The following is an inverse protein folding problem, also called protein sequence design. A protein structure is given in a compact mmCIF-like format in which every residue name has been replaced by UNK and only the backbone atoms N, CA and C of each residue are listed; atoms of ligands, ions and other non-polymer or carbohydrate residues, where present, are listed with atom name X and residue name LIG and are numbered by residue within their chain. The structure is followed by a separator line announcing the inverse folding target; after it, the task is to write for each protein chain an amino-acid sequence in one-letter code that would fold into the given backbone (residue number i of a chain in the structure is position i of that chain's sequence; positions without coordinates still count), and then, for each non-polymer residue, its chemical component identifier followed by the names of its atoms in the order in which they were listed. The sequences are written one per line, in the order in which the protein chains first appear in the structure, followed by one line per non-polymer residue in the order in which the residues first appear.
data_IF_133632455178
#
_entry.id   IF_133632455178
#
_cell.length_a   1.000
_cell.length_b   1.000
_cell.length_c   1.000
_cell.angle_alpha   90.00
_cell.angle_beta   90.00
_cell.angle_gamma   90.00
#
_symmetry.space_group_name_H-M   'P 1'
#
loop_
_entity.id
_entity.type
_entity.pdbx_description
1 polymer ?
#
# COMPACT_ATOMS: atom_id res chain seq x y z
N UNK A 1 12.54 -15.55 0.44
CA UNK A 1 12.66 -15.70 2.07
C UNK A 1 11.36 -15.50 2.46
N UNK A 2 10.81 -13.74 2.28
CA UNK A 2 9.43 -13.45 2.61
C UNK A 2 7.99 -14.17 1.57
N UNK A 3 8.48 -14.09 0.31
CA UNK A 3 7.35 -14.64 -0.57
C UNK A 3 7.10 -16.31 0.02
N UNK A 4 7.83 -17.25 0.52
CA UNK A 4 7.84 -18.14 1.41
C UNK A 4 6.86 -18.26 2.63
N UNK A 5 7.56 -16.99 2.87
CA UNK A 5 6.62 -17.15 4.47
C UNK A 5 5.14 -16.57 3.93
N UNK A 6 4.92 -15.58 3.35
CA UNK A 6 3.50 -15.47 3.04
C UNK A 6 3.19 -16.50 1.97
N UNK A 7 2.96 -17.55 1.72
CA UNK A 7 2.22 -18.33 0.65
C UNK A 7 2.30 -19.62 2.00
N UNK A 8 3.43 -19.81 2.70
CA UNK A 8 2.68 -20.57 4.01
C UNK A 8 1.89 -20.09 5.04
N UNK A 9 1.39 -18.61 5.05
CA UNK A 9 0.68 -18.08 5.62
C UNK A 9 -0.86 -18.11 5.34
N UNK A 10 -0.83 -18.13 3.66
CA UNK A 10 -2.20 -18.43 2.90
C UNK A 10 -2.40 -19.77 3.21
N UNK A 11 -1.41 -20.90 3.03
CA UNK A 11 -2.13 -22.00 2.62
C UNK A 11 -2.59 -22.92 4.09
N UNK A 12 -2.46 -22.11 5.28
CA UNK A 12 -2.92 -22.73 6.71
C UNK A 12 -4.31 -21.93 6.50
N UNK A 13 -5.53 -21.46 5.94
CA UNK A 13 -6.67 -21.22 6.83
C UNK A 13 -7.69 -22.44 6.58
N UNK A 14 -8.55 -22.73 7.24
CA UNK A 14 -9.49 -23.39 7.21
C UNK A 14 -11.26 -22.31 7.30
N UNK A 15 -11.94 -22.82 6.36
CA UNK A 15 -12.96 -21.87 6.85
C UNK A 15 -14.73 -22.72 7.47
N UNK A 16 -15.27 -21.80 8.05
CA UNK A 16 -15.67 -20.68 8.34
C UNK A 16 -16.36 -20.63 9.94
N UNK A 17 -16.20 -19.46 10.85
CA UNK A 17 -16.69 -18.77 11.76
C UNK A 17 -16.47 -17.02 11.98
N UNK A 18 -16.82 -16.14 11.35
CA UNK A 18 -17.97 -15.69 12.25
C UNK A 18 -17.66 -15.45 13.61
N UNK A 19 -17.22 -14.14 13.91
CA UNK A 19 -17.50 -13.36 15.58
C UNK A 19 -16.11 -13.58 16.15
N UNK A 20 -15.35 -12.09 15.96
CA UNK A 20 -14.86 -11.32 17.23
C UNK A 20 -14.50 -10.01 17.18
N UNK A 21 -15.74 -9.15 17.28
CA UNK A 21 -15.33 -7.81 17.96
C UNK A 21 -14.71 -7.95 19.15
N UNK A 22 -14.19 -6.81 19.74
CA UNK A 22 -13.82 -6.22 21.09
C UNK A 22 -11.61 -5.79 20.82
N UNK A 23 -11.67 -4.87 20.86
CA UNK A 23 -11.11 -3.56 22.02
C UNK A 23 -10.76 -2.25 21.21
N UNK A 24 -11.91 -1.36 21.98
CA UNK A 24 -12.14 0.03 21.55
C UNK A 24 -11.05 0.51 23.11
N UNK A 25 -9.65 1.23 22.32
CA UNK A 25 -8.77 2.29 22.80
C UNK A 25 -8.44 3.20 21.50
N UNK A 26 -8.73 4.85 21.85
CA UNK A 26 -8.72 5.38 20.81
C UNK A 26 -7.35 5.88 20.45
N UNK A 27 -7.03 5.00 19.59
CA UNK A 27 -6.18 5.10 17.92
C UNK A 27 -6.98 4.07 17.31
N UNK A 28 -7.06 4.83 15.93
CA UNK A 28 -7.86 3.66 14.57
C UNK A 28 -6.74 3.27 14.04
N UNK A 29 -6.37 2.03 14.43
CA UNK A 29 -5.49 0.72 14.89
C UNK A 29 -6.03 0.38 13.58
N UNK A 30 -5.97 0.41 11.90
CA UNK A 30 -6.50 -0.12 10.67
C UNK A 30 -5.81 -1.37 10.86
N UNK A 31 -6.08 -2.61 11.50
CA UNK A 31 -5.65 -3.96 11.63
C UNK A 31 -5.17 -4.40 9.90
N UNK A 32 -4.64 -4.70 9.50
CA UNK A 32 -3.90 -5.77 8.47
C UNK A 32 -4.10 -7.13 9.23
N UNK A 33 -5.48 -7.69 9.40
CA UNK A 33 -5.92 -9.08 10.14
C UNK A 33 -5.56 -10.50 8.45
N UNK A 34 -4.20 -10.92 8.42
CA UNK A 34 -4.53 -12.12 8.11
C UNK A 34 -4.19 -13.62 9.01
N UNK A 35 -5.58 -14.12 9.54
CA UNK A 35 -5.44 -14.78 10.52
C UNK A 35 -4.26 -14.94 11.24
N UNK A 36 -4.90 -14.63 12.72
CA UNK A 36 -4.40 -14.65 14.00
C UNK A 36 -2.89 -14.27 14.06
N UNK A 37 -2.35 -13.39 13.76
CA UNK A 37 -0.95 -12.78 14.40
C UNK A 37 -0.93 -11.47 13.61
N UNK A 38 -0.86 -10.39 14.62
CA UNK A 38 -1.27 -9.34 14.37
C UNK A 38 -0.07 -8.32 14.12
N UNK A 39 -0.26 -7.64 13.13
CA UNK A 39 1.00 -6.30 12.62
C UNK A 39 -0.12 -5.63 13.70
N UNK A 40 0.47 -4.68 14.91
CA UNK A 40 -0.09 -3.51 14.78
C UNK A 40 0.43 -2.25 14.70
N UNK A 41 -0.41 -1.42 14.39
CA UNK A 41 0.24 0.11 13.99
C UNK A 41 0.68 1.17 12.76
N UNK A 42 -0.68 0.92 11.88
CA UNK A 42 -1.28 2.36 11.03
C UNK A 42 -1.80 3.44 11.22
N UNK A 43 -0.32 4.02 12.05
CA UNK A 43 -0.98 5.21 12.47
C UNK A 43 -0.72 6.01 11.26
N UNK A 44 -1.87 7.02 11.40
CA UNK A 44 -2.29 7.81 10.13
C UNK A 44 -1.77 9.40 10.61
N UNK A 45 -1.61 9.54 12.10
CA UNK A 45 -1.60 10.83 12.54
C UNK A 45 -0.52 10.74 13.52
N UNK A 46 0.49 12.10 13.38
CA UNK A 46 1.43 12.38 13.81
C UNK A 46 1.59 11.80 14.86
N UNK A 47 2.32 10.61 15.77
CA UNK A 47 2.88 9.98 16.57
C UNK A 47 3.63 8.88 16.25
N UNK A 48 4.38 8.43 15.16
CA UNK A 48 4.54 7.07 14.73
C UNK A 48 6.01 6.76 15.52
N UNK A 49 7.21 7.50 15.95
CA UNK A 49 8.02 7.05 16.62
C UNK A 49 8.03 6.58 18.27
N UNK A 50 7.21 7.33 18.49
CA UNK A 50 7.27 7.61 20.21
C UNK A 50 6.47 6.38 20.93
N UNK A 51 5.90 5.65 20.00
CA UNK A 51 4.89 4.96 20.65
C UNK A 51 5.51 3.43 20.56
N UNK A 52 6.59 3.17 20.03
CA UNK A 52 7.66 2.16 19.57
C UNK A 52 7.98 1.51 20.76
N UNK A 53 8.28 2.01 21.91
CA UNK A 53 8.71 1.55 23.24
C UNK A 53 6.95 1.12 24.00
N UNK A 54 6.07 1.48 23.83
CA UNK A 54 5.11 0.48 24.55
C UNK A 54 4.23 -0.38 23.28
N UNK A 55 4.41 -0.13 21.89
CA UNK A 55 4.34 -1.71 21.04
C UNK A 55 5.38 -2.37 21.54
N UNK A 56 6.47 -2.69 21.64
CA UNK A 56 7.78 -3.17 21.96
C UNK A 56 7.01 -3.73 23.36
N UNK A 57 6.86 -3.41 24.54
CA UNK A 57 6.49 -4.49 25.70
C UNK A 57 5.18 -5.02 25.07
N UNK A 58 4.07 -4.65 24.23
CA UNK A 58 3.09 -5.55 23.68
C UNK A 58 3.91 -7.03 22.96
N UNK A 59 4.80 -6.38 22.25
CA UNK A 59 5.72 -7.75 21.50
C UNK A 59 6.33 -8.70 22.20
N UNK A 60 6.72 -8.15 23.60
CA UNK A 60 7.17 -8.93 24.55
C UNK A 60 6.92 -9.81 25.49
N UNK A 61 5.02 -9.18 25.35
CA UNK A 61 4.34 -9.63 26.24
C UNK A 61 3.36 -10.89 25.76
N UNK A 62 3.78 -10.99 24.41
CA UNK A 62 3.40 -11.76 23.01
C UNK A 62 2.11 -11.32 22.82
N UNK A 63 1.43 -10.19 23.06
CA UNK A 63 -0.03 -10.24 22.79
C UNK A 63 0.30 -9.54 21.63
N UNK A 64 1.23 -8.85 20.56
CA UNK A 64 1.45 -8.35 19.30
C UNK A 64 2.87 -9.03 18.79
N UNK A 65 2.77 -9.69 17.39
CA UNK A 65 4.35 -10.26 17.07
C UNK A 65 5.23 -9.38 16.30
N UNK A 66 4.26 -8.35 15.55
CA UNK A 66 5.10 -7.29 14.69
C UNK A 66 4.69 -5.99 15.19
N UNK A 67 5.42 -4.84 14.56
CA UNK A 67 5.11 -4.01 14.35
C UNK A 67 5.62 -3.53 13.02
N UNK A 68 4.39 -2.90 12.52
CA UNK A 68 4.53 -2.52 11.18
C UNK A 68 3.73 -0.88 11.06
N UNK A 69 4.62 0.21 9.91
CA UNK A 69 3.40 1.52 9.94
C UNK A 69 2.87 1.49 8.43
N UNK A 70 2.16 3.20 8.73
CA UNK A 70 1.53 3.62 7.27
C UNK A 70 1.63 5.18 6.96
N UNK A 71 2.15 5.34 6.03
CA UNK A 71 2.14 6.94 5.49
C UNK A 71 3.40 7.47 6.45
N UNK A 72 4.33 6.73 7.33
CA UNK A 72 5.31 7.33 8.07
C UNK A 72 6.62 7.77 6.98
N UNK A 73 7.08 9.06 7.04
CA UNK A 73 8.54 9.39 6.69
C UNK A 73 9.63 8.92 6.82
N UNK A 74 10.57 8.29 6.03
CA UNK A 74 11.94 7.84 6.22
C UNK A 74 12.54 8.33 7.80
N UNK A 75 12.34 9.28 7.65
CA UNK A 75 12.77 9.74 9.73
C UNK A 75 12.08 9.36 10.37
N UNK A 76 10.88 9.17 10.37
CA UNK A 76 9.82 7.96 11.37
C UNK A 76 10.26 7.24 11.18
N UNK A 77 10.39 6.23 10.05
CA UNK A 77 10.86 4.80 10.00
C UNK A 77 12.37 4.61 10.87
N UNK A 78 13.46 5.06 10.79
CA UNK A 78 14.45 4.94 10.96
C UNK A 78 14.73 5.00 12.56
N UNK A 79 13.77 6.42 13.16
CA UNK A 79 13.97 6.59 14.62
C UNK A 79 13.37 5.51 15.44
N UNK A 80 12.27 4.90 14.49
CA UNK A 80 11.51 3.62 15.12
C UNK A 80 12.18 2.67 15.12
N UNK A 81 12.91 2.26 14.09
CA UNK A 81 13.48 0.74 13.89
C UNK A 81 14.51 0.79 14.81
N UNK A 82 15.58 2.21 15.27
CA UNK A 82 16.13 2.24 16.11
C UNK A 82 15.50 1.98 17.61
N UNK A 83 14.64 2.07 17.93
CA UNK A 83 13.59 1.19 18.64
C UNK A 83 13.52 -0.18 18.98
N UNK A 84 12.62 -0.53 18.19
CA UNK A 84 12.16 -1.76 17.83
C UNK A 84 12.22 -1.95 16.48
N UNK A 85 12.78 -3.30 15.91
CA UNK A 85 12.64 -3.96 14.74
C UNK A 85 11.40 -3.53 14.14
N UNK A 86 10.69 -2.70 12.80
CA UNK A 86 10.20 -2.14 12.33
C UNK A 86 9.86 -3.30 11.21
N UNK A 87 8.61 -4.20 11.08
CA UNK A 87 8.70 -5.36 10.23
C UNK A 87 7.75 -4.81 8.71
N UNK A 88 7.17 -4.08 8.90
CA UNK A 88 6.53 -3.89 6.84
C UNK A 88 5.98 -2.35 7.17
N UNK A 89 5.78 -1.39 6.28
CA UNK A 89 5.28 -0.51 6.10
C UNK A 89 4.60 -0.45 5.10
N UNK A 90 3.32 -0.08 5.11
CA UNK A 90 2.03 0.34 4.77
C UNK A 90 1.76 1.75 3.95
N UNK A 91 1.96 1.56 2.30
CA UNK A 91 2.33 2.94 1.54
C UNK A 91 1.06 2.81 0.50
N UNK A 92 0.73 3.66 -0.36
CA UNK A 92 0.16 4.12 -1.51
C UNK A 92 1.75 3.56 -2.56
N UNK A 93 1.11 2.39 -2.96
CA UNK A 93 2.41 2.46 -4.69
C UNK A 93 1.75 1.52 -5.50
N UNK A 94 2.19 2.32 -7.35
CA UNK A 94 1.23 1.95 -8.64
C UNK A 94 1.84 2.12 -9.30
N UNK A 95 2.23 2.09 -10.75
CA UNK A 95 2.32 2.08 -11.72
C UNK A 95 2.10 4.36 -11.76
N UNK A 96 0.70 5.12 -11.45
CA UNK A 96 0.76 6.32 -11.46
C UNK A 96 1.49 6.92 -10.19
N UNK A 97 1.85 5.92 -9.04
CA UNK A 97 1.75 6.72 -7.67
C UNK A 97 3.55 6.33 -7.15
N UNK A 98 4.68 6.63 -7.31
CA UNK A 98 5.49 5.78 -7.34
C UNK A 98 6.78 7.01 -6.56
N UNK A 99 6.25 8.09 -6.28
CA UNK A 99 7.00 9.54 -4.60
C UNK A 99 7.89 8.32 -4.23
N UNK A 100 7.26 7.30 -3.48
CA UNK A 100 7.94 6.76 -2.50
C UNK A 100 9.01 5.71 -3.10
N UNK A 101 9.38 5.83 -4.03
CA UNK A 101 10.70 5.31 -4.92
C UNK A 101 11.65 6.13 -4.05
N UNK A 102 11.48 7.86 -4.09
CA UNK A 102 12.34 8.39 -3.91
C UNK A 102 13.42 8.15 -2.35
N UNK A 103 12.23 7.79 -1.25
CA UNK A 103 12.84 7.75 -0.11
C UNK A 103 12.59 6.74 0.93
N UNK A 104 11.04 6.30 0.49
CA UNK A 104 10.58 5.20 1.43
C UNK A 104 11.07 3.91 1.08
N UNK A 105 10.94 3.39 -0.41
CA UNK A 105 11.64 1.98 -1.12
C UNK A 105 12.77 2.42 -0.01
N UNK A 106 13.93 2.97 -0.90
CA UNK A 106 15.24 2.80 -0.44
C UNK A 106 15.51 2.56 1.02
N UNK A 107 14.82 3.32 2.18
CA UNK A 107 14.97 3.23 3.53
C UNK A 107 14.27 1.86 4.00
N UNK A 108 13.41 1.44 3.33
CA UNK A 108 12.83 -0.03 3.84
C UNK A 108 13.93 -0.93 3.44
N UNK A 109 14.73 -0.99 2.30
CA UNK A 109 15.79 -2.03 1.76
C UNK A 109 16.44 -1.64 2.75
N UNK A 110 17.20 -0.86 3.08
CA UNK A 110 18.44 -0.87 3.62
C UNK A 110 18.16 -1.44 5.51
N UNK A 111 16.99 -0.94 5.55
CA UNK A 111 16.84 -1.41 7.27
C UNK A 111 15.77 -3.23 6.66
N UNK A 112 16.12 -3.84 5.88
CA UNK A 112 15.52 -4.75 5.51
C UNK A 112 13.92 -5.03 6.11
N UNK A 113 12.47 -4.05 5.92
CA UNK A 113 11.63 -3.75 6.18
C UNK A 113 10.69 -4.29 4.64
N UNK A 114 9.82 -5.05 4.95
CA UNK A 114 8.54 -5.39 4.41
C UNK A 114 7.66 -3.69 3.25
N UNK A 115 7.45 -3.66 2.57
CA UNK A 115 6.70 -3.12 1.60
C UNK A 115 5.58 -3.55 1.77
N UNK A 116 4.23 -3.03 1.90
CA UNK A 116 2.97 -3.20 1.95
C UNK A 116 2.24 -2.28 0.82
N UNK A 117 1.97 -2.27 -0.29
CA UNK A 117 1.44 -1.49 -1.19
C UNK A 117 -0.63 -1.44 -1.50
N UNK A 118 -0.79 -0.58 -0.52
CA UNK A 118 -2.18 -0.12 -1.12
C UNK A 118 -2.31 0.80 -2.23
N UNK A 119 -3.79 0.63 -2.59
CA UNK A 119 -4.13 1.02 -3.60
C UNK A 119 -3.11 0.73 -4.84
N UNK A 120 -3.13 -0.91 -4.93
CA UNK A 120 -1.76 -1.10 -6.07
C UNK A 120 -2.55 -0.90 -7.80
N UNK A 121 -4.04 -0.86 -7.91
CA UNK A 121 -4.83 -1.14 -9.00
C UNK A 121 -5.57 0.69 -9.06
N UNK A 122 -4.42 1.66 -8.84
CA UNK A 122 -4.64 2.74 -8.88
C UNK A 122 -6.06 3.05 -8.59
N UNK A 123 -6.67 3.00 -7.53
CA UNK A 123 -7.98 3.10 -6.73
C UNK A 123 -9.19 2.63 -7.63
N UNK A 124 -8.98 0.91 -8.41
CA UNK A 124 -9.61 0.76 -9.45
C UNK A 124 -9.29 1.26 -11.15
N UNK A 125 -8.66 2.52 -11.10
CA UNK A 125 -8.37 2.60 -12.53
C UNK A 125 -8.06 1.70 -13.72
N UNK A 126 -6.59 1.04 -12.84
CA UNK A 126 -6.38 0.15 -13.99
C UNK A 126 -7.11 -1.36 -13.74
N UNK A 127 -8.00 -1.45 -13.15
CA UNK A 127 -8.82 -2.87 -13.41
C UNK A 127 -9.85 -2.83 -14.48
N UNK A 128 -10.25 -1.49 -15.24
CA UNK A 128 -10.35 -1.08 -16.26
C UNK A 128 -12.46 -1.39 -16.06
N UNK A 129 -12.97 -1.81 -15.04
CA UNK A 129 -14.38 -1.42 -14.60
C UNK A 129 -14.98 -0.33 -14.15
N UNK A 130 -16.12 0.40 -14.50
CA UNK A 130 -16.86 1.65 -14.07
C UNK A 130 -16.54 2.18 -13.73
N UNK A 131 -15.00 3.02 -14.02
CA UNK A 131 -14.26 3.56 -14.09
C UNK A 131 -14.82 5.51 -14.26
N UNK A 132 -16.16 5.35 -14.64
CA UNK A 132 -16.76 6.71 -14.81
C UNK A 132 -18.12 6.82 -14.46
N UNK A 133 -18.54 5.69 -13.67
CA UNK A 133 -19.71 5.45 -13.00
C UNK A 133 -19.48 5.24 -11.71
N UNK A 134 -19.18 6.38 -10.84
CA UNK A 134 -19.41 6.59 -9.49
C UNK A 134 -20.88 6.57 -8.67
N UNK A 135 -20.88 5.58 -7.51
CA UNK A 135 -21.69 5.73 -6.67
C UNK A 135 -21.65 6.69 -5.79
N UNK A 136 -23.03 7.41 -5.23
CA UNK A 136 -22.80 8.76 -4.52
C UNK A 136 -22.25 8.86 -3.28
N UNK A 137 -21.64 7.56 -3.02
CA UNK A 137 -20.87 7.46 -1.46
C UNK A 137 -19.17 6.97 -2.35
N UNK A 138 -19.08 6.92 -3.54
CA UNK A 138 -17.31 6.90 -3.91
C UNK A 138 -16.63 7.88 -3.69
N UNK A 139 -15.58 7.63 -2.98
CA UNK A 139 -14.58 8.49 -2.84
C UNK A 139 -14.12 9.40 -3.89
N UNK A 140 -13.69 8.62 -5.32
CA UNK A 140 -13.18 8.96 -6.83
C UNK A 140 -14.07 10.59 -6.88
N UNK A 141 -15.00 10.33 -6.56
CA UNK A 141 -15.98 11.58 -7.36
C UNK A 141 -15.23 12.77 -6.99
N UNK A 142 -14.15 12.92 -5.75
CA UNK A 142 -13.97 14.32 -5.32
C UNK A 142 -12.09 13.56 -5.29
N UNK A 143 -11.71 12.43 -6.08
CA UNK A 143 -10.42 12.30 -5.98
C UNK A 143 -9.66 12.94 -7.30
N UNK A 144 -8.34 13.81 -7.12
CA UNK A 144 -7.87 14.89 -8.20
C UNK A 144 -7.37 14.07 -9.34
N UNK A 145 -7.23 12.88 -9.41
CA UNK A 145 -6.93 11.67 -10.82
C UNK A 145 -7.86 11.52 -11.44
N UNK A 146 -9.56 11.51 -10.84
CA UNK A 146 -10.70 11.12 -11.72
C UNK A 146 -11.15 12.00 -11.83
N UNK A 147 -10.78 13.34 -11.62
CA UNK A 147 -12.15 14.75 -11.94
C UNK A 147 -11.98 14.59 -13.68
N UNK A 148 -12.72 15.19 -14.30
CA UNK A 148 -12.94 14.70 -15.96
C UNK A 148 -12.40 15.17 -16.69
N UNK A 149 -11.27 16.07 -16.71
CA UNK A 149 -10.06 16.51 -17.54
C UNK A 149 -8.89 15.58 -17.50
N UNK A 150 -8.43 15.59 -16.01
CA UNK A 150 -7.48 14.45 -15.18
C UNK A 150 -8.14 13.57 -16.12
N UNK A 151 -9.13 12.67 -15.81
CA UNK A 151 -9.31 11.36 -16.17
C UNK A 151 -9.46 11.29 -17.38
N UNK A 152 -9.64 11.84 -18.08
CA UNK A 152 -9.77 11.66 -19.49
C UNK A 152 -8.61 11.60 -20.11
N UNK A 153 -7.44 12.61 -19.37
CA UNK A 153 -6.03 13.38 -20.06
C UNK A 153 -5.40 11.38 -19.54
N UNK A 154 -5.73 11.06 -18.27
CA UNK A 154 -5.33 9.70 -17.67
C UNK A 154 -5.47 8.23 -18.46
N UNK A 155 -6.69 8.61 -19.27
CA UNK A 155 -7.20 7.34 -20.02
C UNK A 155 -6.56 6.79 -20.92
N UNK A 156 -5.65 7.64 -21.40
CA UNK A 156 -4.34 7.07 -22.27
C UNK A 156 -3.59 5.80 -21.75
N UNK A 157 -3.62 5.79 -20.57
CA UNK A 157 -2.13 5.23 -19.78
C UNK A 157 -3.18 3.37 -19.90
N UNK A 158 -4.40 3.67 -19.33
CA UNK A 158 -5.15 2.47 -19.05
C UNK A 158 -5.14 1.63 -20.52
N UNK A 159 -5.52 2.69 -21.34
CA UNK A 159 -5.36 2.10 -22.78
C UNK A 159 -3.85 1.53 -23.51
N UNK A 160 -2.82 2.10 -23.19
CA UNK A 160 -1.58 1.42 -23.44
C UNK A 160 -1.55 0.35 -22.39
N UNK A 161 -1.76 0.51 -21.34
CA UNK A 161 -1.64 -0.86 -20.65
C UNK A 161 -2.44 -2.12 -20.99
N UNK A 162 -4.17 -2.16 -21.41
CA UNK A 162 -4.40 -3.29 -21.79
C UNK A 162 -4.26 -3.66 -23.28
N UNK A 163 -3.46 -2.93 -23.60
CA UNK A 163 -2.38 -3.78 -25.44
C UNK A 163 -1.17 -4.27 -24.83
N UNK A 164 -0.27 -4.02 -24.23
CA UNK A 164 0.37 -4.42 -23.23
C UNK A 164 0.48 -5.99 -22.17
N UNK A 165 -1.22 -5.83 -21.96
CA UNK A 165 -1.65 -7.18 -21.30
C UNK A 165 -1.95 -7.78 -22.26
N UNK A 166 -2.73 -8.16 -23.31
CA UNK A 166 -2.86 -8.35 -24.62
C UNK A 166 -2.05 -8.94 -25.15
N UNK A 167 -0.68 -8.40 -25.15
CA UNK A 167 0.19 -9.16 -25.66
C UNK A 167 0.93 -10.33 -24.76
N UNK A 168 1.09 -10.21 -23.59
CA UNK A 168 1.27 -10.99 -22.96
C UNK A 168 -0.10 -12.05 -22.06
N UNK A 169 -1.02 -12.12 -22.60
CA UNK A 169 -2.15 -12.63 -22.07
C UNK A 169 -2.29 -12.72 -20.52
N UNK A 170 -2.84 -11.08 -20.31
CA UNK A 170 -3.22 -11.36 -19.30
C UNK A 170 -3.74 -9.92 -18.71
N UNK A 171 -4.46 -9.71 -17.73
CA UNK A 171 -5.46 -8.15 -17.67
C UNK A 171 -4.65 -6.89 -17.31
N UNK A 172 -4.80 -5.83 -17.57
CA UNK A 172 -4.26 -4.39 -17.14
C UNK A 172 -4.25 -4.33 -16.10
N UNK A 173 -5.04 -5.23 -15.41
CA UNK A 173 -5.04 -5.28 -13.62
C UNK A 173 -4.03 -5.85 -12.83
N UNK A 174 -3.97 -7.44 -13.79
CA UNK A 174 -2.94 -8.39 -13.34
C UNK A 174 -1.37 -7.35 -13.80
N UNK A 175 -1.05 -7.08 -14.69
CA UNK A 175 0.08 -6.22 -14.98
C UNK A 175 0.18 -5.44 -13.58
N UNK A 176 -0.39 -4.60 -13.86
CA UNK A 176 -0.30 -3.78 -12.55
C UNK A 176 -0.10 -4.20 -11.17
N UNK A 177 -0.33 -5.44 -11.11
CA UNK A 177 0.26 -5.91 -9.96
C UNK A 177 0.98 -6.83 -9.90
N UNK A 178 1.17 -7.78 -11.26
CA UNK A 178 2.95 -8.30 -10.93
C UNK A 178 4.08 -7.04 -11.10
N UNK A 179 3.69 -5.98 -11.84
CA UNK A 179 4.74 -4.77 -11.88
C UNK A 179 5.05 -4.36 -10.04
N UNK A 180 4.08 -4.41 -9.63
CA UNK A 180 4.29 -3.99 -7.87
C UNK A 180 5.07 -5.01 -6.90
N UNK A 181 4.89 -6.53 -7.69
CA UNK A 181 5.27 -7.19 -6.76
C UNK A 181 6.78 -7.61 -7.53
N UNK A 182 7.02 -7.25 -8.48
CA UNK A 182 8.43 -7.29 -9.31
C UNK A 182 9.18 -6.28 -8.60
N UNK A 183 9.10 -4.63 -8.43
CA UNK A 183 9.48 -3.61 -7.60
C UNK A 183 9.62 -3.97 -6.10
N UNK A 184 8.84 -5.31 -5.66
CA UNK A 184 9.79 -5.65 -4.15
C UNK A 184 8.57 -5.30 -3.45
N UNK A 185 7.71 -4.52 -3.11
CA UNK A 185 6.40 -4.45 -2.29
C UNK A 185 5.27 -5.88 -2.43
N UNK A 186 4.37 -6.29 -1.88
CA UNK A 186 3.14 -6.94 -1.64
C UNK A 186 2.23 -6.15 -1.59
N UNK A 187 1.38 -6.29 -2.67
CA UNK A 187 0.43 -5.46 -3.23
C UNK A 187 -1.00 -6.11 -2.41
N UNK A 188 -2.00 -5.25 -1.49
CA UNK A 188 -3.07 -5.66 -0.80
C UNK A 188 -4.41 -5.26 -1.62
N UNK A 189 -4.60 -5.58 -3.00
CA UNK A 189 -6.07 -5.20 -3.86
C UNK A 189 -7.00 -5.83 -3.02
N UNK A 190 -7.71 -4.51 -2.71
CA UNK A 190 -8.79 -5.26 -1.98
C UNK A 190 -10.06 -5.60 -3.19
N UNK A 191 -11.11 -6.41 -2.63
CA UNK A 191 -12.64 -6.60 -4.02
C UNK A 191 -13.22 -7.12 -3.21
N UNK A 192 -14.49 -7.24 -3.26
CA UNK A 192 -15.90 -7.80 -2.93
C UNK A 192 -15.91 -8.97 -3.75
N UNK A 193 -15.73 -8.75 -4.82
CA UNK A 193 -16.14 -9.94 -6.23
C UNK A 193 -15.12 -11.06 -6.34
N UNK A 194 -15.76 -12.58 -6.38
CA UNK A 194 -14.87 -13.95 -6.57
C UNK A 194 -14.00 -13.69 -7.77
N UNK A 195 -14.43 -13.10 -8.85
CA UNK A 195 -14.08 -13.19 -9.99
C UNK A 195 -12.53 -12.14 -10.25
N UNK A 196 -12.88 -11.00 -9.39
CA UNK A 196 -12.09 -10.18 -9.27
C UNK A 196 -10.60 -10.78 -8.34
N UNK A 197 -11.16 -11.29 -7.69
CA UNK A 197 -9.90 -12.24 -6.68
C UNK A 197 -8.81 -13.31 -7.35
N UNK A 198 -10.14 -14.17 -7.96
CA UNK A 198 -9.41 -15.58 -9.14
C UNK A 198 -8.08 -14.00 -9.91
N UNK A 199 -9.06 -13.26 -10.29
CA UNK A 199 -7.62 -12.34 -11.55
C UNK A 199 -6.46 -11.69 -10.40
N UNK A 200 -6.97 -11.41 -9.50
CA UNK A 200 -5.64 -10.37 -8.96
C UNK A 200 -4.85 -11.44 -8.28
N UNK A 201 -4.83 -12.84 -8.32
CA UNK A 201 -3.89 -14.29 -8.12
C UNK A 201 -3.38 -14.59 -9.20
N UNK A 202 -4.39 -14.57 -10.30
CA UNK A 202 -3.49 -14.69 -11.73
C UNK A 202 -2.09 -13.80 -11.74
N UNK A 203 -2.33 -12.82 -11.16
CA UNK A 203 -1.10 -11.64 -11.39
C UNK A 203 0.11 -12.67 -10.69
N UNK A 204 0.65 -13.36 -9.51
CA UNK A 204 0.98 -14.29 -9.39
C UNK A 204 1.87 -14.99 -10.30
N UNK A 205 1.33 -15.16 -11.41
CA UNK A 205 2.29 -16.22 -12.34
C UNK A 205 2.54 -15.24 -13.76
N UNK A 206 2.49 -13.96 -13.31
CA UNK A 206 3.15 -13.07 -14.35
C UNK A 206 4.06 -12.69 -14.01
N UNK A 207 5.30 -13.30 -15.12
CA UNK A 207 7.14 -12.66 -14.58
C UNK A 207 6.85 -11.57 -16.01
N UNK A 208 7.35 -10.71 -15.52
CA UNK A 208 7.81 -9.40 -15.86
C UNK A 208 9.76 -9.28 -16.16
N UNK A 209 10.35 -9.53 -17.65
CA UNK A 209 11.76 -8.99 -17.62
C UNK A 209 12.08 -7.68 -17.14
N UNK A 210 13.08 -6.99 -16.79
CA UNK A 210 13.48 -5.65 -16.84
C UNK A 210 13.57 -4.66 -17.68
N UNK A 211 13.32 -5.08 -19.06
CA UNK A 211 13.00 -4.51 -19.85
C UNK A 211 11.21 -4.07 -19.80
N UNK A 212 10.33 -5.28 -20.02
CA UNK A 212 8.96 -5.20 -19.70
C UNK A 212 8.89 -4.10 -18.20
N UNK A 213 9.54 -4.28 -16.91
CA UNK A 213 8.95 -3.21 -16.46
C UNK A 213 9.16 -2.06 -16.56
N UNK A 214 10.35 -1.40 -17.44
CA UNK A 214 10.50 -0.89 -17.70
C UNK A 214 9.27 0.26 -19.15
N UNK A 215 9.16 -0.62 -19.65
CA UNK A 215 8.26 -0.82 -20.57
C UNK A 215 6.78 0.17 -19.66
N UNK A 216 6.38 -0.36 -18.71
CA UNK A 216 5.32 -0.46 -18.07
C UNK A 216 5.63 0.72 -17.13
N UNK A 217 6.87 1.12 -16.70
CA UNK A 217 6.71 2.44 -16.15
C UNK A 217 6.62 3.67 -17.38
N UNK A 218 7.38 3.45 -18.48
CA UNK A 218 7.22 4.28 -19.64
C UNK A 218 5.92 4.50 -19.95
N UNK A 219 5.03 3.57 -19.88
CA UNK A 219 3.10 3.55 -20.08
C UNK A 219 3.04 4.64 -19.62
N UNK A 220 3.52 4.77 -18.21
CA UNK A 220 2.94 5.63 -16.51
C UNK A 220 3.65 6.64 -16.75
N UNK A 221 4.13 7.46 -17.00
CA UNK A 221 5.44 8.37 -16.67
C UNK A 221 4.66 9.32 -15.67
N UNK A 222 5.09 9.08 -14.59
CA UNK A 222 4.74 9.91 -13.69
C UNK A 222 4.79 11.27 -13.01
N UNK A 223 5.17 11.94 -14.03
CA UNK A 223 5.02 13.21 -14.55
C UNK A 223 3.81 13.67 -15.41
N UNK A 224 3.73 12.80 -16.08
CA UNK A 224 2.46 13.05 -17.17
C UNK A 224 1.02 12.78 -16.37
N UNK A 225 1.19 12.25 -14.96
CA UNK A 225 -0.28 11.57 -14.61
C UNK A 225 -0.81 12.91 -14.23
N UNK A 226 -2.32 13.37 -14.75
CA UNK A 226 -2.73 14.29 -14.38
C UNK A 226 -4.03 14.16 -12.78
N UNK A 227 -3.46 15.37 -12.10
CA UNK A 227 -4.20 15.21 -10.79
C UNK A 227 -3.34 14.27 -9.57
N UNK A 228 -3.26 15.18 -8.27
CA UNK A 228 -2.44 14.62 -7.00
C UNK A 228 -3.02 13.32 -6.70
N UNK A 229 -2.21 12.57 -5.87
CA UNK A 229 -2.45 11.68 -5.20
C UNK A 229 -3.57 11.41 -3.96
N UNK A 230 -3.90 13.05 -3.71
CA UNK A 230 -4.73 13.51 -2.70
C UNK A 230 -5.00 14.81 -3.01
N UNK A 231 -6.34 15.07 -2.46
CA UNK A 231 -6.51 16.76 -2.75
C UNK A 231 -5.79 17.46 -2.05
N UNK A 232 -5.27 16.90 -0.71
CA UNK A 232 -4.19 17.64 0.15
C UNK A 232 -3.33 16.55 0.00
N UNK A 233 -2.34 16.40 0.05
CA UNK A 233 -0.78 15.97 0.45
C UNK A 233 -0.42 15.89 1.39
N UNK A 234 -0.73 16.36 2.45
CA UNK A 234 -0.50 16.82 3.62
C UNK A 234 -0.03 15.50 4.72
N UNK A 235 -1.00 14.73 4.57
CA UNK A 235 -1.19 13.22 4.84
C UNK A 235 -0.69 12.23 4.15
N UNK A 236 0.68 12.28 3.72
CA UNK A 236 1.52 11.61 3.12
C UNK A 236 2.76 11.32 3.71
N UNK A 237 3.53 10.56 3.34
CA UNK A 237 4.77 10.21 3.73
C UNK A 237 5.66 11.62 3.66
N UNK A 238 5.65 12.47 2.50
CA UNK A 238 6.28 13.69 2.36
C UNK A 238 6.05 14.80 3.49
N UNK A 239 5.24 14.62 4.14
CA UNK A 239 4.95 15.74 5.12
C UNK A 239 4.39 15.62 6.50
N UNK A 240 4.43 13.96 6.80
CA UNK A 240 3.81 13.20 8.25
C UNK A 240 5.24 12.91 8.26
N UNK A 241 6.47 13.70 9.18
CA UNK A 241 7.43 13.50 9.63
C UNK A 241 7.03 14.46 11.37
N UNK A 242 7.40 13.26 12.33
CA UNK A 242 7.40 13.57 13.73
C UNK A 242 8.45 14.87 14.11
N UNK A 243 8.48 15.50 15.19
CA UNK A 243 9.42 16.39 15.61
C UNK A 243 10.33 15.22 16.39
N UNK A 244 11.66 15.92 16.84
CA UNK A 244 12.39 15.40 17.97
C UNK A 244 11.99 15.41 18.99
N UNK A 245 12.44 14.12 19.61
CA UNK A 245 11.68 13.70 21.07
C UNK A 245 11.72 15.37 22.44
N UNK A 246 12.80 15.91 22.06
CA UNK A 246 12.98 16.85 22.59
C UNK A 246 12.60 17.98 22.43
N UNK A 247 11.51 18.60 21.45
CA UNK A 247 10.95 19.13 20.86
C UNK A 247 9.19 18.55 21.01
N UNK A 248 9.15 17.39 21.48
CA UNK A 248 7.70 17.01 21.21
C UNK A 248 7.62 17.21 22.54
N UNK A 249 5.87 18.12 22.25
CA UNK A 249 5.14 18.85 23.33
C UNK A 249 3.47 18.31 23.33
N UNK A 250 3.77 16.67 23.48
CA UNK A 250 2.44 16.14 23.43
C UNK A 250 1.08 16.45 22.83
N UNK A 251 0.96 17.87 22.17
CA UNK A 251 -0.01 18.49 21.32
C UNK A 251 -0.06 18.00 20.10
N UNK A 252 -1.46 17.66 19.36
CA UNK A 252 -1.43 18.22 17.88
C UNK A 252 -1.71 19.36 17.91
N UNK A 253 -1.05 20.10 16.22
CA UNK A 253 -1.46 21.15 15.59
C UNK A 253 -2.02 20.97 14.53
#
# INVERSE_FOLDING_TARGET
MLLNFLISVLQSVPPPMIQAQYLSLTVKIRTVITSHRILVGVFRDIVPYHIVGELKKLVEEGKVKYIGFSEASAADIRRAHAIHPITAVQIEYSLWARDVEEDIIPTCQELGIGIISFSPLGRGFFSGKNITEFTDNDFRKNHPRFLSENFQANQKFYNKLVKLGQEKNCTAGQLALAWVQQKGAVPIPRTTKLKNLEENIGSLKIKLTPEEIKALEDVVPVEEVKGDRYADMSKTWRFNSSPPLDTWTGTKH
#
